data_IF_064459233881
#
_entry.id   IF_064459233881
#
_cell.length_a   1.000
_cell.length_b   1.000
_cell.length_c   1.000
_cell.angle_alpha   90.00
_cell.angle_beta   90.00
_cell.angle_gamma   90.00
#
_symmetry.space_group_name_H-M   'P 1'
#
loop_
_entity.id
_entity.type
_entity.pdbx_description
1 polymer ?
#
# COMPACT_ATOMS: atom_id res chain seq x y z
N UNK A 1 14.72 -15.95 -0.35
CA UNK A 1 13.29 -16.61 -0.67
C UNK A 1 12.57 -15.96 -1.38
N UNK A 2 11.13 -16.20 -1.97
CA UNK A 2 9.97 -14.94 -2.76
C UNK A 2 9.86 -14.10 -1.60
N UNK A 3 9.46 -12.92 -1.17
CA UNK A 3 9.10 -12.10 -0.69
C UNK A 3 7.46 -12.16 -0.86
N UNK A 4 6.43 -11.87 0.18
CA UNK A 4 4.73 -12.23 0.02
C UNK A 4 4.56 -11.07 -0.36
N UNK A 5 3.48 -10.56 -1.47
CA UNK A 5 3.20 -9.58 -1.68
C UNK A 5 2.01 -9.58 -1.49
N UNK A 6 2.03 -8.17 -1.19
CA UNK A 6 0.34 -7.71 0.28
C UNK A 6 0.02 -6.10 -1.10
N UNK A 7 -1.67 -6.13 -1.05
CA UNK A 7 -1.74 -5.22 -1.62
C UNK A 7 -2.93 -4.34 -0.59
N UNK A 8 -3.41 -3.14 -0.22
CA UNK A 8 -3.85 -2.54 0.11
C UNK A 8 -4.71 -1.94 -0.47
N UNK A 9 -6.01 -1.98 -0.95
CA UNK A 9 -7.07 -1.47 -1.15
C UNK A 9 -7.87 -0.33 -0.48
N UNK A 10 -8.44 0.88 -0.66
CA UNK A 10 -9.42 1.59 -0.46
C UNK A 10 -10.28 2.18 -1.75
N UNK A 11 -11.07 3.12 -1.69
CA UNK A 11 -11.54 3.41 -2.82
C UNK A 11 -10.59 4.66 -3.65
N UNK A 12 -10.48 5.58 -2.85
CA UNK A 12 -9.75 5.87 -3.73
C UNK A 12 -8.23 6.33 -3.60
N UNK A 13 -7.45 5.49 -3.09
CA UNK A 13 -6.09 5.13 -3.12
C UNK A 13 -5.18 6.29 -2.43
N UNK A 14 -5.76 7.21 -1.79
CA UNK A 14 -5.58 8.68 -1.52
C UNK A 14 -4.87 8.88 -0.15
N UNK A 15 -5.15 7.88 0.97
CA UNK A 15 -4.91 8.18 2.40
C UNK A 15 -4.54 6.99 2.51
N UNK A 16 -5.61 6.13 3.21
CA UNK A 16 -5.58 4.32 3.71
C UNK A 16 -4.66 3.38 3.34
N UNK A 17 -4.82 3.38 1.69
CA UNK A 17 -4.20 2.58 1.41
C UNK A 17 -2.45 2.93 1.33
N UNK A 18 -2.55 4.24 1.19
CA UNK A 18 -0.75 4.85 0.99
C UNK A 18 -0.10 4.49 2.01
N UNK A 19 -0.91 4.55 3.29
CA UNK A 19 -0.57 4.46 4.80
C UNK A 19 -0.06 3.26 4.75
N UNK A 20 -0.88 2.05 4.55
CA UNK A 20 -0.34 1.28 4.68
C UNK A 20 0.79 0.51 3.84
N UNK A 21 0.60 0.93 2.71
CA UNK A 21 1.98 0.56 1.88
C UNK A 21 3.34 0.78 2.02
N UNK A 22 3.08 2.12 2.85
CA UNK A 22 4.97 2.68 3.40
C UNK A 22 4.64 2.16 4.54
N UNK A 23 4.03 2.10 5.85
CA UNK A 23 4.50 1.34 7.15
C UNK A 23 4.63 -0.28 6.67
N UNK A 24 4.19 -0.71 5.95
CA UNK A 24 4.22 -2.39 5.63
C UNK A 24 5.90 -2.21 5.29
N UNK A 25 6.31 -1.47 4.06
CA UNK A 25 7.85 -1.08 3.74
C UNK A 25 8.98 -0.75 4.60
N UNK A 26 8.12 0.04 5.12
CA UNK A 26 8.98 0.90 6.23
C UNK A 26 9.59 -0.40 7.36
N UNK A 27 8.40 -1.39 8.03
CA UNK A 27 8.13 -1.64 8.99
C UNK A 27 8.98 -3.75 8.80
N UNK A 28 8.93 -3.74 7.91
CA UNK A 28 8.79 -5.61 7.07
C UNK A 28 9.02 -5.51 5.99
N UNK A 29 10.38 -4.45 5.22
CA UNK A 29 10.50 -4.59 3.46
C UNK A 29 11.56 -5.49 3.29
N UNK A 30 11.42 -6.14 4.29
CA UNK A 30 13.03 -7.53 3.67
C UNK A 30 11.93 -8.50 3.72
N UNK A 31 10.51 -8.72 4.37
CA UNK A 31 9.85 -9.92 4.42
C UNK A 31 9.04 -10.11 3.15
N UNK A 32 8.10 -9.05 2.98
CA UNK A 32 7.46 -8.20 2.28
C UNK A 32 7.53 -7.30 1.03
N UNK A 33 7.00 -6.92 -0.37
CA UNK A 33 6.12 -6.66 -1.54
C UNK A 33 4.88 -5.78 -1.08
N UNK A 34 4.67 -4.69 -0.90
CA UNK A 34 3.71 -3.75 -0.68
C UNK A 34 3.68 -2.66 -2.20
N UNK A 35 2.11 -2.87 -2.41
CA UNK A 35 1.16 -2.24 -3.20
C UNK A 35 0.10 -1.74 -2.72
N UNK A 36 -0.42 -0.89 -3.32
CA UNK A 36 -1.76 0.09 -3.20
C UNK A 36 -2.44 0.26 -4.57
N UNK A 37 -3.82 -0.09 -4.52
CA UNK A 37 -4.70 0.36 -5.27
C UNK A 37 -5.81 0.82 -4.79
N UNK A 38 -6.68 1.27 -5.67
CA UNK A 38 -8.15 1.92 -5.11
C UNK A 38 -8.97 1.02 -6.50
N UNK A 39 -10.74 1.42 -6.31
CA UNK A 39 -11.21 1.28 -7.49
C UNK A 39 -11.76 2.67 -7.95
N UNK A 40 -11.89 3.37 -7.52
CA UNK A 40 -11.71 4.87 -8.02
C UNK A 40 -10.93 5.62 -7.28
N UNK A 41 -9.63 5.85 -7.95
CA UNK A 41 -8.04 6.05 -7.57
C UNK A 41 -8.84 8.12 -7.77
N UNK A 42 -8.13 8.89 -6.81
CA UNK A 42 -8.14 9.89 -6.90
C UNK A 42 -6.90 10.69 -6.45
N UNK A 43 -6.82 12.12 -6.11
CA UNK A 43 -5.27 12.49 -5.83
C UNK A 43 -5.51 12.32 -4.25
N UNK A 44 -4.28 11.87 -4.07
CA UNK A 44 -3.45 11.82 -2.46
C UNK A 44 -4.10 13.11 -1.44
N UNK A 45 -4.37 12.92 -0.86
CA UNK A 45 -4.46 13.92 0.16
C UNK A 45 -3.67 14.64 0.98
N UNK A 46 -3.15 16.02 0.68
CA UNK A 46 -2.67 16.81 0.69
C UNK A 46 -2.23 17.30 2.22
#
# INVERSE_FOLDING_TARGET
MSKRRVLFLCNANSARSLMGEVLLRHMAGDRFESFSAGSEPDEPHA
#
